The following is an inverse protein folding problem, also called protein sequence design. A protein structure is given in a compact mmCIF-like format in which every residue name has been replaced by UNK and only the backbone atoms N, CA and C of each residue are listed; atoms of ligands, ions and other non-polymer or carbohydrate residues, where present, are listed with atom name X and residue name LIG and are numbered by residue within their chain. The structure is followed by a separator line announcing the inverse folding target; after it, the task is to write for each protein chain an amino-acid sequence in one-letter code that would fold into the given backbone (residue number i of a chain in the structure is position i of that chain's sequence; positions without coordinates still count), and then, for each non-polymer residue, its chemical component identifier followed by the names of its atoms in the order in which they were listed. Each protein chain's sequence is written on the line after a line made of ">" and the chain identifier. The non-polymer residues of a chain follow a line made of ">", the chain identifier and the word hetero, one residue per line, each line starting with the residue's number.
data_IF_357396166850
#
_entry.id   IF_357396166850
#
_cell.length_a   1.000
_cell.length_b   1.000
_cell.length_c   1.000
_cell.angle_alpha   90.00
_cell.angle_beta   90.00
_cell.angle_gamma   90.00
#
_symmetry.space_group_name_H-M   'P 1'
#
loop_
_entity.id
_entity.type
_entity.pdbx_description
1 polymer ?
#
# COMPACT_ATOMS: atom_id res chain seq x y z
N UNK A 1 26.88 21.83 -0.88
CA UNK A 1 25.86 22.15 -2.20
C UNK A 1 24.67 21.58 -2.05
N UNK A 2 23.36 22.03 -1.30
CA UNK A 2 22.26 21.21 -1.29
C UNK A 2 21.23 21.84 -2.09
N UNK A 3 21.32 22.48 -3.17
CA UNK A 3 20.01 23.00 -3.71
C UNK A 3 19.55 22.20 -4.74
N UNK A 4 19.46 20.71 -4.84
CA UNK A 4 18.79 19.98 -5.29
C UNK A 4 17.52 18.99 -4.48
N UNK A 5 17.58 19.31 -3.46
CA UNK A 5 16.79 18.78 -2.07
C UNK A 5 15.67 19.51 -1.97
N UNK A 6 15.53 20.89 -2.55
CA UNK A 6 13.95 21.60 -2.01
C UNK A 6 13.14 21.52 -3.05
N UNK A 7 13.39 21.63 -4.20
CA UNK A 7 12.17 21.25 -5.64
C UNK A 7 12.20 19.90 -5.66
N UNK A 8 12.25 18.88 -5.29
CA UNK A 8 11.50 17.64 -4.86
C UNK A 8 11.04 17.28 -3.49
N UNK A 9 11.08 17.93 -2.77
CA UNK A 9 10.59 18.26 -1.63
C UNK A 9 9.02 19.20 -2.01
N UNK A 10 9.33 20.42 -2.83
CA UNK A 10 8.19 20.70 -3.01
C UNK A 10 7.33 20.49 -3.91
N UNK A 11 7.59 19.42 -4.92
CA UNK A 11 7.07 18.46 -5.70
C UNK A 11 6.21 17.38 -5.01
N UNK A 12 6.93 16.50 -4.06
CA UNK A 12 6.15 15.68 -2.92
C UNK A 12 5.50 16.65 -2.17
N UNK A 13 5.33 17.68 -1.50
CA UNK A 13 3.88 18.47 -0.69
C UNK A 13 3.28 18.48 -1.73
N UNK A 14 2.84 19.16 -2.65
CA UNK A 14 1.89 19.50 -3.87
C UNK A 14 0.99 17.59 -3.93
N UNK A 15 1.96 16.80 -4.20
CA UNK A 15 1.56 15.62 -4.29
C UNK A 15 0.62 15.25 -3.35
N UNK A 16 1.17 15.22 -2.22
CA UNK A 16 0.49 14.69 -0.77
C UNK A 16 -0.81 15.38 -0.73
N UNK A 17 -0.85 16.74 -0.98
CA UNK A 17 -1.80 17.60 -0.81
C UNK A 17 -3.33 16.83 -1.73
N UNK A 18 -2.88 16.19 -2.95
CA UNK A 18 -3.58 16.23 -4.14
C UNK A 18 -3.86 15.04 -3.08
N UNK A 19 -3.30 13.96 -2.49
CA UNK A 19 -4.05 12.72 -2.02
C UNK A 19 -4.76 12.88 -0.91
N UNK A 20 -4.45 13.93 0.01
CA UNK A 20 -5.23 14.13 0.95
C UNK A 20 -6.64 14.90 0.56
N UNK A 21 -6.23 15.78 -0.49
CA UNK A 21 -7.95 16.04 -1.14
C UNK A 21 -8.72 14.70 -1.56
N UNK A 22 -7.88 13.62 -2.00
CA UNK A 22 -8.37 12.59 -2.80
C UNK A 22 -9.35 11.88 -1.84
N UNK A 23 -8.71 11.41 -0.69
CA UNK A 23 -8.74 10.70 0.94
C UNK A 23 -9.81 11.40 1.45
N UNK A 24 -9.85 12.94 1.49
CA UNK A 24 -10.89 13.72 1.96
C UNK A 24 -12.95 13.31 1.28
N UNK A 25 -12.44 13.10 -0.15
CA UNK A 25 -13.73 12.30 -0.41
C UNK A 25 -14.63 11.66 0.15
N UNK A 26 -13.65 10.73 0.57
CA UNK A 26 -14.69 9.19 1.25
C UNK A 26 -15.41 9.94 2.20
N UNK A 27 -16.22 8.63 2.22
CA UNK A 27 -17.59 9.00 3.34
C UNK A 27 -16.74 8.66 4.53
N UNK A 28 -17.00 9.58 5.81
CA UNK A 28 -16.31 9.18 7.29
C UNK A 28 -15.13 9.58 7.21
N UNK A 29 -13.98 10.40 5.99
CA UNK A 29 -12.82 10.13 6.19
C UNK A 29 -12.54 10.88 7.26
N UNK A 30 -11.49 10.62 7.88
CA UNK A 30 -10.62 11.31 8.97
C UNK A 30 -9.88 12.82 8.97
N UNK A 31 -9.64 12.84 7.79
CA UNK A 31 -8.87 14.27 7.14
C UNK A 31 -9.73 14.97 6.27
N UNK A 32 -9.79 16.35 6.08
CA UNK A 32 -10.55 17.48 5.65
C UNK A 32 -9.34 17.68 4.37
N UNK A 33 -9.71 18.27 3.33
CA UNK A 33 -9.19 19.35 2.91
C UNK A 33 -7.87 20.19 3.10
N UNK A 34 -8.27 21.03 4.24
CA UNK A 34 -7.26 21.66 4.74
C UNK A 34 -6.70 20.98 6.00
N UNK A 35 -6.63 19.93 6.03
CA UNK A 35 -5.71 18.52 7.16
C UNK A 35 -3.93 19.04 6.38
N UNK A 36 -3.13 19.46 7.88
CA UNK A 36 -1.92 20.04 7.64
C UNK A 36 -1.06 18.46 7.22
N UNK A 37 0.13 19.01 6.77
CA UNK A 37 0.97 17.58 6.64
C UNK A 37 1.57 16.62 8.20
N UNK A 38 1.58 17.62 8.91
CA UNK A 38 2.08 17.31 10.28
C UNK A 38 0.58 16.36 11.10
N UNK A 39 -0.67 17.15 10.85
CA UNK A 39 -1.56 16.30 11.16
C UNK A 39 -2.14 15.03 10.38
N UNK A 40 -1.66 15.04 9.35
CA UNK A 40 -1.76 13.77 8.26
C UNK A 40 -0.88 12.71 8.85
N UNK A 41 0.19 12.67 8.93
CA UNK A 41 1.45 11.65 9.33
C UNK A 41 1.19 11.47 10.97
N UNK A 42 0.07 12.04 11.71
CA UNK A 42 0.19 11.63 13.33
C UNK A 42 -0.35 10.16 13.14
N UNK A 43 0.28 9.34 14.03
CA UNK A 43 -0.15 7.54 14.19
C UNK A 43 -1.54 7.39 14.36
N UNK A 44 -2.01 8.62 15.23
CA UNK A 44 -3.48 8.32 15.00
C UNK A 44 -4.27 8.32 13.82
N UNK A 45 -4.05 9.40 13.02
CA UNK A 45 -4.77 9.97 11.76
C UNK A 45 -4.32 8.55 11.05
N UNK A 46 -3.33 8.14 10.59
CA UNK A 46 -2.87 6.89 9.77
C UNK A 46 -3.56 6.09 10.37
N UNK A 47 -3.99 5.26 11.61
CA UNK A 47 -4.77 4.47 11.95
C UNK A 47 -5.91 4.54 11.85
N UNK A 48 -6.38 5.47 11.83
CA UNK A 48 -8.02 5.64 11.07
C UNK A 48 -8.29 5.89 9.47
N UNK A 49 -7.53 6.28 8.51
CA UNK A 49 -7.21 6.21 7.55
C UNK A 49 -7.21 4.60 7.27
N UNK A 50 -6.06 3.88 7.72
CA UNK A 50 -6.19 2.52 7.63
C UNK A 50 -7.70 1.88 7.72
N UNK A 51 -8.25 2.17 9.48
CA UNK A 51 -9.53 1.58 9.14
C UNK A 51 -10.82 2.75 8.63
N UNK A 52 -10.52 3.06 7.47
CA UNK A 52 -11.41 3.54 6.44
C UNK A 52 -11.04 2.64 5.08
N UNK A 53 -9.90 1.99 4.77
CA UNK A 53 -9.90 1.68 3.93
C UNK A 53 -9.26 0.06 3.77
N UNK A 54 -9.13 -0.41 5.14
CA UNK A 54 -8.94 -2.09 5.29
C UNK A 54 -10.55 -2.50 5.60
N UNK A 55 -10.67 -3.77 5.74
CA UNK A 55 -11.65 -5.37 6.00
C UNK A 55 -11.41 -4.53 7.94
N UNK A 56 -13.03 -4.49 8.44
CA UNK A 56 -12.97 -4.49 9.32
C UNK A 56 -12.21 -5.92 10.48
N UNK A 57 -12.28 -6.96 9.68
CA UNK A 57 -11.24 -8.23 9.97
C UNK A 57 -9.94 -7.69 10.34
N UNK A 58 -9.38 -6.69 9.17
CA UNK A 58 -8.17 -6.76 8.92
C UNK A 58 -7.20 -5.78 10.26
N UNK A 59 -8.63 -5.02 10.94
CA UNK A 59 -7.89 -3.85 11.46
C UNK A 59 -8.75 -4.28 13.23
N UNK A 60 -9.36 -5.42 13.24
CA UNK A 60 -9.99 -6.06 14.59
C UNK A 60 -8.44 -7.05 15.17
N UNK A 61 -8.57 -6.76 16.36
CA UNK A 61 -7.50 -7.15 17.66
C UNK A 61 -6.64 -6.35 17.80
N UNK A 62 -6.24 -5.07 17.47
CA UNK A 62 -5.51 -4.28 17.67
C UNK A 62 -6.47 -3.45 18.89
N UNK A 63 -5.86 -2.66 20.02
CA UNK A 63 -5.56 -2.03 20.80
C UNK A 63 -6.13 -0.61 20.49
N UNK A 64 -7.64 -0.26 20.02
CA UNK A 64 -7.48 0.66 19.75
C UNK A 64 -7.53 2.07 20.60
N UNK A 65 -7.41 1.61 21.65
CA UNK A 65 -7.38 2.50 22.91
C UNK A 65 -5.60 2.97 22.73
N UNK A 66 -4.72 2.65 22.45
CA UNK A 66 -3.44 2.42 21.83
C UNK A 66 -3.12 3.73 21.30
N UNK A 67 -4.17 4.50 20.40
CA UNK A 67 -3.87 5.81 20.06
C UNK A 67 -4.44 6.62 20.07
N UNK A 68 -3.93 7.35 21.17
CA UNK A 68 -4.50 8.53 21.84
C UNK A 68 -3.55 9.31 21.30
N UNK A 69 -3.75 10.78 21.33
CA UNK A 69 -3.45 12.28 20.50
C UNK A 69 -1.77 11.59 21.66
N UNK A 70 -0.37 11.93 20.51
CA UNK A 70 0.80 11.58 20.46
C UNK A 70 0.88 13.50 21.68
N UNK A 71 2.00 13.38 22.64
CA UNK A 71 2.79 14.34 23.13
C UNK A 71 3.51 14.68 22.22
N UNK A 72 3.90 16.03 21.43
CA UNK A 72 5.15 16.47 20.50
C UNK A 72 6.56 15.37 21.45
N UNK A 73 6.97 15.42 19.72
CA UNK A 73 8.22 14.95 19.48
C UNK A 73 9.21 15.58 19.61
N UNK A 74 9.89 15.66 20.78
CA UNK A 74 10.71 16.61 21.39
C UNK A 74 12.38 16.31 21.18
N UNK A 75 12.87 16.95 19.68
CA UNK A 75 14.18 16.84 19.17
C UNK A 75 14.75 17.66 20.07
N UNK A 76 16.30 17.39 20.77
CA UNK A 76 17.33 17.88 21.02
C UNK A 76 18.24 17.85 19.68
N UNK A 77 19.24 18.57 19.89
CA UNK A 77 20.21 18.57 19.04
C UNK A 77 21.02 17.50 18.87
N UNK A 78 21.01 16.57 19.70
CA UNK A 78 21.55 14.94 19.71
C UNK A 78 20.96 13.49 20.01
N UNK A 79 19.54 13.94 20.73
CA UNK A 79 18.96 12.83 20.94
C UNK A 79 16.87 13.15 20.41
N UNK A 80 16.54 12.32 20.15
CA UNK A 80 14.93 12.16 20.23
C UNK A 80 14.56 11.48 21.19
N UNK A 81 13.37 12.40 22.08
CA UNK A 81 12.84 11.91 23.14
C UNK A 81 11.56 11.46 22.35
N UNK A 82 10.89 10.31 21.60
CA UNK A 82 9.69 9.30 21.48
C UNK A 82 9.20 8.87 22.61
N UNK A 83 7.71 8.81 23.18
CA UNK A 83 7.45 8.40 23.56
C UNK A 83 6.84 6.81 23.32
N UNK A 84 6.84 5.91 24.54
CA UNK A 84 6.90 4.43 23.81
C UNK A 84 5.69 4.06 23.46
N UNK A 85 4.60 5.11 23.85
CA UNK A 85 3.22 4.73 23.49
C UNK A 85 3.37 5.11 22.09
N UNK A 86 3.88 6.03 21.27
CA UNK A 86 4.51 6.25 20.12
C UNK A 86 5.41 5.50 19.15
N UNK A 87 5.79 4.88 19.90
CA UNK A 87 6.58 3.37 18.68
C UNK A 87 5.82 2.49 18.78
N UNK A 88 4.87 1.97 20.08
CA UNK A 88 3.58 0.85 19.76
C UNK A 88 3.00 1.37 19.05
N UNK A 89 2.37 2.18 18.80
CA UNK A 89 1.76 3.12 17.57
C UNK A 89 2.47 2.69 16.26
N UNK A 90 3.78 2.82 15.95
CA UNK A 90 4.50 3.12 15.11
C UNK A 90 4.68 1.06 14.48
N UNK A 91 5.07 -0.04 15.47
CA UNK A 91 4.50 -0.73 15.31
C UNK A 91 3.35 -1.52 15.10
N UNK A 92 1.83 -1.06 15.57
CA UNK A 92 0.84 -1.00 15.29
C UNK A 92 0.42 -1.34 14.26
N UNK A 93 0.90 0.20 13.39
CA UNK A 93 0.47 0.74 12.03
C UNK A 93 1.12 0.03 10.90
N UNK A 94 2.38 -0.58 11.52
CA UNK A 94 3.35 -1.29 10.33
C UNK A 94 3.14 -2.85 10.20
N UNK A 95 2.22 -3.27 11.51
CA UNK A 95 1.66 -5.00 11.35
C UNK A 95 0.34 -4.75 10.53
N UNK A 96 -0.59 -3.50 10.72
CA UNK A 96 -1.80 -3.62 10.01
C UNK A 96 -1.42 -3.53 9.15
N UNK A 97 -0.74 -2.91 8.05
CA UNK A 97 -0.38 -2.31 7.06
C UNK A 97 0.57 -3.35 6.00
N UNK A 98 1.68 -4.69 7.14
CA UNK A 98 1.64 -5.48 6.66
C UNK A 98 0.83 -6.53 6.27
N UNK A 99 0.33 -6.94 7.48
CA UNK A 99 -1.09 -7.69 7.47
C UNK A 99 -1.36 -7.82 5.69
N UNK A 100 -2.36 -6.43 5.85
CA UNK A 100 -3.44 -5.99 4.49
C UNK A 100 -2.70 -6.67 2.84
N UNK A 101 -1.44 -5.66 3.00
CA UNK A 101 -0.45 -6.25 1.82
C UNK A 101 -0.45 -7.59 1.34
N UNK A 102 -0.52 -8.70 2.63
CA UNK A 102 -0.28 -9.84 2.10
C UNK A 102 -1.47 -10.39 2.35
N UNK A 103 -2.17 -9.92 2.54
CA UNK A 103 -3.52 -10.77 2.29
C UNK A 103 -4.24 -10.37 0.93
N UNK A 104 -4.22 -8.87 0.36
CA UNK A 104 -4.47 -8.76 -1.12
C UNK A 104 -3.54 -8.43 -2.05
N UNK A 105 -2.35 -8.45 -1.75
CA UNK A 105 -1.41 -8.23 -2.55
C UNK A 105 0.16 -8.54 -2.60
N UNK A 106 0.60 -9.28 -4.34
CA UNK A 106 2.07 -9.63 -4.18
C UNK A 106 2.76 -8.58 -2.96
N UNK A 107 3.62 -8.72 -2.20
CA UNK A 107 4.34 -8.00 -1.61
C UNK A 107 5.43 -7.21 -2.20
N UNK A 108 5.70 -7.58 -3.40
CA UNK A 108 7.13 -6.94 -4.24
C UNK A 108 6.40 -6.00 -5.04
N UNK A 109 4.85 -5.79 -5.07
CA UNK A 109 4.32 -4.53 -5.85
C UNK A 109 4.57 -3.45 -5.22
N UNK A 110 4.71 -2.97 -4.19
CA UNK A 110 4.80 -1.84 -3.37
C UNK A 110 6.28 -1.81 -2.79
N UNK A 111 6.28 -0.37 -2.67
CA UNK A 111 7.82 0.54 -1.90
C UNK A 111 8.07 0.16 -0.38
N UNK A 112 8.91 -0.35 0.22
CA UNK A 112 9.19 -0.93 1.29
C UNK A 112 8.57 0.79 1.78
N UNK A 113 8.32 0.84 2.93
CA UNK A 113 7.58 1.82 3.34
C UNK A 113 8.23 2.33 4.96
N UNK A 114 8.93 2.45 5.90
CA UNK A 114 9.48 3.09 7.07
C UNK A 114 8.59 4.23 7.75
N UNK A 115 7.52 3.36 8.47
CA UNK A 115 6.94 4.73 9.48
C UNK A 115 7.74 5.37 10.46
N UNK A 116 8.93 4.60 11.42
CA UNK A 116 9.79 5.03 11.87
C UNK A 116 10.15 6.28 11.30
N UNK A 117 11.12 6.09 9.89
CA UNK A 117 11.19 7.46 9.21
C UNK A 117 10.65 8.82 9.12
N UNK A 118 9.25 8.03 8.57
CA UNK A 118 8.05 9.28 8.24
C UNK A 118 7.72 9.52 9.25
N UNK A 119 7.36 9.02 10.31
CA UNK A 119 6.88 9.74 11.67
C UNK A 119 7.64 10.60 12.08
N UNK A 120 8.76 10.01 12.67
CA UNK A 120 9.90 10.36 13.68
C UNK A 120 10.97 11.73 13.09
N UNK A 121 10.85 11.68 10.99
CA UNK A 121 11.76 12.60 10.36
C UNK A 121 11.13 13.65 9.95
N UNK A 122 9.66 13.38 9.47
CA UNK A 122 9.24 14.36 8.40
C UNK A 122 9.35 13.51 7.25
N UNK A 123 10.04 12.69 6.74
CA UNK A 123 10.67 12.05 5.36
C UNK A 123 9.58 12.21 4.21
N UNK A 124 10.17 13.03 3.28
CA UNK A 124 8.90 13.65 2.53
C UNK A 124 9.16 11.96 1.24
N UNK A 125 10.73 11.03 1.41
CA UNK A 125 11.01 10.25 0.57
C UNK A 125 9.45 9.16 1.25
N UNK A 126 9.48 8.86 1.94
CA UNK A 126 8.65 7.82 3.16
C UNK A 126 7.40 8.06 2.32
N UNK A 127 7.24 9.72 2.88
CA UNK A 127 5.57 10.29 2.78
C UNK A 127 5.47 10.10 1.86
N UNK A 128 5.73 10.06 0.16
CA UNK A 128 5.98 9.78 -1.06
C UNK A 128 4.90 8.30 -1.06
N UNK A 129 6.09 7.20 -0.41
CA UNK A 129 5.97 6.16 -0.59
C UNK A 129 4.55 5.68 -0.24
N UNK A 130 4.14 6.21 1.23
CA UNK A 130 2.58 6.29 1.93
C UNK A 130 1.61 6.56 1.21
N UNK A 131 1.79 7.78 0.69
CA UNK A 131 0.63 8.38 -0.29
C UNK A 131 0.64 7.35 -2.02
N UNK A 132 1.76 6.90 -2.07
CA UNK A 132 1.38 5.69 -3.34
C UNK A 132 0.67 4.43 -2.57
N UNK A 133 1.19 4.04 -1.74
CA UNK A 133 0.58 2.52 -1.29
C UNK A 133 -0.81 3.11 -0.54
N UNK A 134 -1.29 3.84 -0.03
CA UNK A 134 -2.80 4.64 0.30
C UNK A 134 -3.80 4.77 -0.83
N UNK A 135 -2.72 5.53 -2.15
CA UNK A 135 -3.74 5.66 -3.38
C UNK A 135 -4.10 4.38 -3.86
N UNK A 136 -3.13 3.39 -3.83
CA UNK A 136 -3.00 2.26 -4.34
C UNK A 136 -4.06 1.50 -4.10
N UNK A 137 -4.25 1.42 -2.75
CA UNK A 137 -5.05 0.62 -1.66
C UNK A 137 -6.30 0.87 -1.77
N UNK A 138 -6.87 2.50 -1.77
CA UNK A 138 -7.52 2.67 -2.07
C UNK A 138 -8.76 2.53 -3.11
N UNK A 139 -7.63 2.71 -4.32
CA UNK A 139 -8.34 2.64 -5.58
C UNK A 139 -8.09 0.72 -6.54
N UNK A 140 -7.62 -0.10 -5.73
CA UNK A 140 -7.93 -1.49 -6.32
C UNK A 140 -7.77 -2.96 -5.31
N UNK A 141 -7.28 -2.38 -3.86
CA UNK A 141 -7.65 -3.38 -2.89
C UNK A 141 -8.74 -3.19 -1.72
N UNK A 142 -8.90 -1.81 -1.09
CA UNK A 142 -9.55 -1.65 -0.26
C UNK A 142 -11.04 -2.13 -0.99
N UNK A 143 -11.70 -2.37 0.02
CA UNK A 143 -13.05 -2.32 0.34
C UNK A 143 -14.28 -1.59 -0.28
N UNK A 144 -13.34 -0.41 -0.37
CA UNK A 144 -13.95 0.90 -0.99
C UNK A 144 -12.93 1.50 -2.68
N UNK A 145 -12.62 0.24 -3.01
CA UNK A 145 -11.34 0.49 -4.32
C UNK A 145 -12.40 1.65 -5.45
N UNK A 146 -13.70 0.77 -5.84
CA UNK A 146 -14.66 1.32 -7.18
C UNK A 146 -14.87 2.61 -6.79
N UNK A 147 -15.24 3.48 -5.04
CA UNK A 147 -15.36 4.46 -4.95
C UNK A 147 -14.34 5.66 -4.75
N UNK A 148 -13.22 4.65 -4.79
CA UNK A 148 -12.03 5.61 -4.33
C UNK A 148 -11.65 6.22 -6.07
N UNK A 149 -11.95 5.10 -6.97
CA UNK A 149 -11.76 5.24 -8.26
C UNK A 149 -12.45 6.50 -8.82
N UNK A 150 -14.07 6.36 -8.72
CA UNK A 150 -15.12 7.02 -8.88
C UNK A 150 -14.61 8.64 -8.28
N UNK A 151 -14.10 8.76 -6.92
CA UNK A 151 -13.93 9.70 -6.50
C UNK A 151 -12.42 10.48 -6.95
N UNK A 152 -11.59 9.50 -7.35
CA UNK A 152 -10.38 10.68 -8.78
C UNK A 152 -11.04 11.52 -9.24
N UNK A 153 -12.60 11.16 -10.00
CA UNK A 153 -12.35 11.65 -11.02
C UNK A 153 -13.71 13.31 -10.04
N UNK A 154 -13.51 13.56 -8.76
CA UNK A 154 -14.09 14.93 -8.55
C UNK A 154 -12.46 15.76 -8.45
N UNK A 155 -11.49 15.16 -8.37
CA UNK A 155 -10.23 15.97 -7.98
C UNK A 155 -10.30 17.30 -9.18
N UNK A 156 -9.90 18.02 -9.15
CA UNK A 156 -9.35 19.40 -9.96
C UNK A 156 -8.38 18.73 -10.99
N UNK A 157 -8.13 19.45 -11.97
CA UNK A 157 -7.16 18.46 -12.68
C UNK A 157 -5.88 19.05 -12.58
N UNK A 158 -5.42 19.93 -11.84
CA UNK A 158 -4.13 20.00 -10.87
C UNK A 158 -3.79 18.33 -10.33
N UNK A 159 -4.77 18.48 -9.68
CA UNK A 159 -4.86 17.19 -8.51
C UNK A 159 -4.65 15.48 -9.21
N UNK A 160 -5.17 15.76 -10.10
CA UNK A 160 -5.15 14.56 -11.52
C UNK A 160 -3.59 14.37 -11.68
N UNK A 161 -3.32 15.65 -12.27
CA UNK A 161 -2.14 15.80 -13.03
C UNK A 161 -1.01 15.42 -12.21
N UNK A 162 -1.01 15.90 -10.61
CA UNK A 162 -0.04 15.56 -10.15
C UNK A 162 -0.27 14.37 -9.25
N UNK A 163 -1.11 13.53 -8.89
CA UNK A 163 -1.17 12.52 -8.62
C UNK A 163 -0.52 11.35 -9.92
N UNK A 164 -1.49 11.74 -11.42
CA UNK A 164 -0.81 10.62 -12.22
C UNK A 164 0.56 10.88 -12.47
N UNK A 165 1.66 11.82 -11.74
CA UNK A 165 2.90 11.55 -12.28
C UNK A 165 3.61 10.51 -11.43
N UNK A 166 3.01 10.47 -9.96
CA UNK A 166 3.59 10.02 -9.00
C UNK A 166 2.90 8.87 -9.11
N UNK A 167 2.18 7.78 -9.85
CA UNK A 167 1.39 6.87 -9.91
C UNK A 167 2.77 6.30 -10.26
N UNK A 168 3.48 4.98 -10.01
CA UNK A 168 3.79 4.31 -10.47
C UNK A 168 3.37 3.64 -11.88
N UNK A 169 4.02 3.83 -13.28
CA UNK A 169 3.55 2.68 -14.22
C UNK A 169 2.91 1.51 -13.82
N UNK A 170 1.67 1.53 -13.93
CA UNK A 170 1.24 -0.06 -14.02
C UNK A 170 1.99 -1.07 -14.41
N UNK A 171 2.77 -1.87 -13.56
CA UNK A 171 3.66 -3.01 -14.70
C UNK A 171 2.54 -3.76 -15.57
N UNK A 172 2.57 -3.06 -16.27
CA UNK A 172 2.12 -3.88 -17.59
C UNK A 172 3.01 -5.12 -17.90
N UNK A 173 2.92 -5.86 -17.00
CA UNK A 173 3.13 -7.44 -17.89
C UNK A 173 2.48 -7.78 -18.80
N UNK A 174 4.33 -7.50 -20.21
CA UNK A 174 4.04 -7.47 -21.16
C UNK A 174 3.82 -8.92 -21.37
N UNK A 175 2.40 -9.61 -21.86
CA UNK A 175 2.50 -10.93 -22.14
C UNK A 175 3.52 -10.89 -23.42
N UNK A 176 4.78 -11.18 -22.67
CA UNK A 176 5.77 -11.69 -23.25
C UNK A 176 5.49 -12.99 -23.49
N UNK A 177 4.84 -13.11 -24.90
CA UNK A 177 5.00 -14.40 -25.70
C UNK A 177 6.33 -14.97 -25.76
N UNK A 178 6.44 -16.02 -24.79
CA UNK A 178 8.22 -16.85 -24.92
C UNK A 178 8.24 -17.19 -26.28
N UNK A 179 9.35 -16.86 -27.04
CA UNK A 179 9.90 -17.01 -28.55
C UNK A 179 10.12 -18.37 -28.02
N UNK A 180 9.48 -19.62 -28.20
CA UNK A 180 10.22 -20.92 -28.02
C UNK A 180 9.24 -21.86 -27.79
N UNK A 181 7.92 -21.74 -27.18
CA UNK A 181 6.71 -22.77 -27.13
C UNK A 181 5.76 -22.90 -27.72
N UNK A 182 6.03 -23.35 -28.88
CA UNK A 182 5.26 -24.13 -29.87
C UNK A 182 3.88 -23.90 -29.68
N UNK A 183 2.66 -23.71 -29.87
CA UNK A 183 1.16 -24.12 -29.96
C UNK A 183 1.23 -25.94 -30.10
N UNK A 184 0.58 -26.47 -28.74
CA UNK A 184 0.41 -27.59 -28.70
C UNK A 184 -1.40 -27.21 -28.52
N UNK A 185 -1.47 -27.33 -30.48
CA UNK A 185 -3.46 -27.44 -30.76
C UNK A 185 -4.14 -28.25 -29.53
N UNK A 186 -4.75 -27.82 -28.53
CA UNK A 186 -5.95 -28.83 -28.29
C UNK A 186 -7.02 -28.51 -28.82
N UNK A 187 -7.97 -29.86 -29.31
CA UNK A 187 -9.11 -29.79 -30.29
C UNK A 187 -10.51 -28.90 -29.45
N UNK A 188 -11.31 -28.19 -30.11
CA UNK A 188 -12.98 -27.64 -29.51
C UNK A 188 -13.16 -29.20 -28.71
N UNK A 189 -13.35 -28.72 -28.01
CA UNK A 189 -14.14 -29.86 -27.17
C UNK A 189 -16.12 -29.40 -27.39
N UNK A 190 -16.86 -29.70 -28.32
CA UNK A 190 -18.29 -29.86 -27.98
C UNK A 190 -19.03 -30.20 -26.96
N UNK A 191 -19.03 -29.61 -26.02
CA UNK A 191 -19.88 -30.34 -24.63
C UNK A 191 -21.20 -29.26 -24.37
N UNK A 192 -22.29 -29.42 -24.86
CA UNK A 192 -23.52 -28.74 -24.85
C UNK A 192 -23.75 -29.97 -23.34
N UNK A 193 -24.13 -29.68 -21.78
CA UNK A 193 -24.49 -30.31 -20.86
C UNK A 193 -25.05 -29.09 -20.03
N UNK A 194 -26.52 -29.03 -20.05
CA UNK A 194 -27.35 -28.30 -18.88
C UNK A 194 -27.12 -29.05 -17.82
N UNK A 195 -26.67 -28.17 -16.49
CA UNK A 195 -27.01 -28.87 -15.07
C UNK A 195 -27.06 -27.24 -14.01
N UNK A 196 -27.99 -27.14 -14.06
CA UNK A 196 -29.12 -26.95 -12.92
C UNK A 196 -28.40 -28.02 -11.74
N UNK A 197 -27.51 -27.04 -10.83
CA UNK A 197 -27.65 -27.26 -9.49
C UNK A 197 -27.43 -26.71 -8.67
N UNK A 198 -27.95 -26.36 -7.52
CA UNK A 198 -28.23 -25.34 -6.45
C UNK A 198 -26.61 -25.98 -5.26
N UNK A 199 -25.94 -25.04 -4.96
CA UNK A 199 -25.27 -25.26 -3.43
C UNK A 199 -24.00 -23.93 -3.56
N UNK A 200 -24.77 -22.98 -2.43
CA UNK A 200 -24.36 -22.10 -2.44
C UNK A 200 -23.15 -21.78 -0.43
N UNK A 201 -22.39 -23.13 -0.64
CA UNK A 201 -21.51 -22.99 0.22
C UNK A 201 -19.70 -23.59 -0.22
N UNK A 202 -19.57 -22.97 -1.47
CA UNK A 202 -17.91 -23.36 -2.08
C UNK A 202 -16.92 -22.15 -1.40
N UNK A 203 -16.28 -22.69 -0.21
CA UNK A 203 -15.31 -21.95 -0.35
C UNK A 203 -14.13 -21.82 -1.24
N UNK A 204 -14.23 -20.73 -2.14
CA UNK A 204 -13.13 -20.33 -3.56
C UNK A 204 -11.72 -20.36 -2.93
N UNK A 205 -11.34 -22.10 -3.21
CA UNK A 205 -9.74 -21.78 -3.35
C UNK A 205 -9.69 -21.52 -4.81
N UNK A 206 -8.41 -20.68 -4.78
CA UNK A 206 -7.69 -19.68 -5.42
C UNK A 206 -6.93 -20.87 -6.09
N UNK A 207 -7.07 -21.33 -7.25
CA UNK A 207 -6.54 -22.33 -7.94
C UNK A 207 -4.98 -21.00 -8.88
N UNK A 208 -3.76 -21.57 -7.91
CA UNK A 208 -2.49 -21.09 -8.95
C UNK A 208 -2.33 -21.60 -9.89
N UNK A 209 -1.73 -21.09 -10.85
CA UNK A 209 -1.30 -21.41 -12.52
C UNK A 209 0.42 -21.61 -11.98
N UNK A 210 0.35 -22.58 -13.13
CA UNK A 210 1.66 -23.33 -13.03
C UNK A 210 3.12 -22.30 -13.22
N UNK A 211 2.17 -21.08 -13.76
CA UNK A 211 3.57 -20.08 -14.27
C UNK A 211 3.74 -19.37 -13.11
N UNK A 212 2.51 -18.96 -12.40
CA UNK A 212 2.96 -17.80 -10.54
C UNK A 212 3.08 -19.45 -10.06
N UNK A 213 3.31 -20.51 -9.52
CA UNK A 213 4.34 -21.13 -8.90
C UNK A 213 5.59 -21.38 -9.34
N UNK A 214 6.08 -21.24 -10.83
CA UNK A 214 7.10 -21.19 -11.30
C UNK A 214 7.72 -20.04 -10.57
N UNK A 215 7.29 -18.83 -10.61
CA UNK A 215 7.71 -17.42 -10.71
C UNK A 215 7.51 -17.72 -8.71
N UNK A 216 7.35 -17.82 -7.94
CA UNK A 216 7.05 -17.89 -6.74
C UNK A 216 8.39 -18.85 -5.90
N UNK A 217 8.27 -19.97 -6.73
CA UNK A 217 9.65 -20.53 -6.44
C UNK A 217 11.31 -19.92 -6.80
N UNK A 218 10.89 -19.61 -7.90
CA UNK A 218 12.34 -18.43 -8.56
C UNK A 218 12.29 -17.53 -7.52
N UNK A 219 11.53 -16.81 -7.10
CA UNK A 219 11.45 -15.89 -5.54
C UNK A 219 12.42 -16.37 -4.68
N UNK A 220 11.50 -17.27 -4.23
CA UNK A 220 12.15 -18.08 -3.03
C UNK A 220 13.78 -18.69 -3.24
N UNK A 221 14.23 -19.29 -4.59
CA UNK A 221 15.37 -19.63 -4.48
C UNK A 221 16.41 -18.14 -4.70
N UNK A 222 16.30 -17.07 -4.87
CA UNK A 222 16.45 -15.79 -4.87
C UNK A 222 16.91 -15.50 -3.09
N UNK A 223 16.25 -15.44 -2.45
CA UNK A 223 15.70 -15.08 -1.04
C UNK A 223 16.60 -16.01 0.29
N UNK A 224 16.70 -17.45 -0.60
CA UNK A 224 17.53 -18.41 -0.19
C UNK A 224 19.00 -18.58 -0.13
N UNK A 225 19.39 -17.70 -1.30
CA UNK A 225 20.68 -17.52 -1.78
C UNK A 225 21.27 -16.18 -1.41
N UNK A 226 20.34 -15.40 -0.92
CA UNK A 226 20.51 -14.11 -0.09
C UNK A 226 21.23 -14.03 1.40
N UNK A 227 20.25 -14.93 2.22
CA UNK A 227 20.09 -15.41 3.20
C UNK A 227 21.39 -16.07 3.52
N UNK A 228 21.65 -16.96 2.73
CA UNK A 228 23.04 -18.11 2.78
C UNK A 228 23.74 -17.15 2.46
N UNK A 229 24.06 -16.03 1.81
CA UNK A 229 25.23 -15.46 1.35
C UNK A 229 25.22 -14.52 2.86
N UNK A 230 24.50 -14.38 3.01
CA UNK A 230 24.62 -12.99 4.50
C UNK A 230 24.87 -13.93 5.55
N UNK A 231 24.39 -15.32 5.89
CA UNK A 231 24.87 -16.22 6.55
C UNK A 231 26.61 -16.34 7.00
N UNK A 232 26.98 -16.45 5.59
CA UNK A 232 28.50 -17.06 5.34
C UNK A 232 29.12 -15.49 5.50
N UNK A 233 29.22 -14.73 5.65
CA UNK A 233 29.57 -13.41 5.97
C UNK A 233 29.76 -12.96 7.24
N UNK A 234 28.85 -13.77 8.17
CA UNK A 234 29.11 -13.47 9.77
C UNK A 234 29.68 -14.56 10.04
#
# INVERSE_FOLDING_TARGET
>A
MPFQNDDCNSEIKVYVVAVMHWLSEFPNSPITPECSLEEFIQPTKLFEIFQLLFSKEESSGYLTNCFIANKDIQSDIESIYISQITLKQIEILTDILDRHLRSRITLNTFPYLNLYKLIMFNDYAELKKLCQILFRIGTFTSILSANGLAYFEFLTDNDKQVINQFKEPLIKTKKNKYPGLREKSMPPADTNSDYDSADPKSESCYLMQEEELEALNWEISIFENLVYKLAKEM
#
